data_IF_029925558268
#
_entry.id   IF_029925558268
#
_cell.length_a   1.000
_cell.length_b   1.000
_cell.length_c   1.000
_cell.angle_alpha   90.00
_cell.angle_beta   90.00
_cell.angle_gamma   90.00
#
_symmetry.space_group_name_H-M   'P 1'
#
loop_
_entity.id
_entity.type
_entity.pdbx_description
1 polymer ?
#
# COMPACT_ATOMS: atom_id res chain seq x y z
N UNK A 1 -23.19 37.35 27.75
CA UNK A 1 -24.41 37.59 26.41
C UNK A 1 -23.43 36.01 25.74
N UNK A 2 -24.43 34.89 26.23
CA UNK A 2 -24.07 33.59 25.50
C UNK A 2 -24.35 33.91 24.21
N UNK A 3 -23.70 33.04 23.08
CA UNK A 3 -23.96 33.26 21.72
C UNK A 3 -25.14 32.77 21.23
N UNK A 4 -25.98 33.68 20.14
CA UNK A 4 -27.23 33.12 19.96
C UNK A 4 -26.67 31.58 18.92
N UNK A 5 -27.65 31.12 19.31
CA UNK A 5 -27.53 29.29 18.90
C UNK A 5 -27.45 29.03 17.64
N UNK A 6 -28.14 30.02 16.93
CA UNK A 6 -27.49 30.14 15.40
C UNK A 6 -26.05 30.25 15.19
N UNK A 7 -25.43 31.33 16.00
CA UNK A 7 -24.08 31.03 15.57
C UNK A 7 -23.33 29.66 15.86
N UNK A 8 -23.35 29.34 17.46
CA UNK A 8 -22.78 28.01 17.30
C UNK A 8 -23.27 26.63 16.68
N UNK A 9 -24.52 26.57 16.12
CA UNK A 9 -24.73 25.67 15.21
C UNK A 9 -23.68 25.98 13.89
N UNK A 10 -23.83 27.40 13.53
CA UNK A 10 -22.85 27.34 12.05
C UNK A 10 -21.45 27.15 12.65
N UNK A 11 -20.95 27.06 13.31
CA UNK A 11 -19.39 26.70 14.34
C UNK A 11 -19.19 25.27 14.31
N UNK A 12 -21.01 24.63 14.65
CA UNK A 12 -20.73 23.13 14.52
C UNK A 12 -20.68 22.69 13.04
N UNK A 13 -21.17 23.96 12.02
CA UNK A 13 -21.51 22.58 10.25
C UNK A 13 -20.18 23.19 10.17
N UNK A 14 -19.18 24.47 10.43
CA UNK A 14 -17.99 24.79 9.67
C UNK A 14 -17.33 23.60 10.17
N UNK A 15 -16.91 23.29 11.42
CA UNK A 15 -16.34 22.00 12.04
C UNK A 15 -16.43 20.74 11.44
N UNK A 16 -17.79 20.38 11.19
CA UNK A 16 -17.67 19.19 10.33
C UNK A 16 -17.43 19.38 9.23
N UNK A 17 -17.66 20.45 8.25
CA UNK A 17 -17.29 20.45 7.00
C UNK A 17 -15.52 20.13 6.93
N UNK A 18 -15.03 20.84 7.73
CA UNK A 18 -13.35 20.90 7.59
C UNK A 18 -12.50 19.68 8.24
N UNK A 19 -13.62 18.78 9.38
CA UNK A 19 -13.29 17.50 9.32
C UNK A 19 -13.63 16.58 8.57
N UNK A 20 -14.76 16.74 7.37
CA UNK A 20 -15.07 15.96 6.42
C UNK A 20 -13.77 15.59 5.39
N UNK A 21 -13.65 17.47 5.10
CA UNK A 21 -12.54 17.31 3.97
C UNK A 21 -11.19 16.83 4.40
N UNK A 22 -10.64 16.86 5.64
CA UNK A 22 -9.29 16.68 6.52
C UNK A 22 -9.16 15.31 6.08
N UNK A 23 -10.62 14.40 6.73
CA UNK A 23 -10.85 12.15 5.96
C UNK A 23 -10.66 12.56 4.88
N UNK A 24 -11.91 13.01 3.83
CA UNK A 24 -11.38 12.74 2.59
C UNK A 24 -10.18 12.69 2.10
N UNK A 25 -8.98 13.78 2.21
CA UNK A 25 -8.26 13.85 1.93
C UNK A 25 -7.08 13.06 2.28
N UNK A 26 -7.35 12.36 3.80
CA UNK A 26 -6.64 11.49 4.51
C UNK A 26 -6.88 10.01 3.89
N UNK A 27 -8.03 9.94 3.64
CA UNK A 27 -8.38 8.46 3.07
C UNK A 27 -7.80 8.27 1.65
N UNK A 28 -8.04 9.29 0.68
CA UNK A 28 -7.73 9.61 -0.91
C UNK A 28 -5.70 9.42 -1.22
N UNK A 29 -5.17 9.74 -0.08
CA UNK A 29 -3.97 9.83 0.24
C UNK A 29 -2.95 8.47 0.88
N UNK A 30 -3.98 7.75 1.99
CA UNK A 30 -3.89 5.96 1.90
C UNK A 30 -4.49 5.20 0.99
N UNK A 31 -5.26 5.61 -0.32
CA UNK A 31 -5.45 5.06 -1.01
C UNK A 31 -4.73 4.60 -2.65
N UNK A 32 -4.14 5.95 -2.48
CA UNK A 32 -2.89 6.23 -3.62
C UNK A 32 -1.12 5.70 -2.40
N UNK A 33 -1.15 5.55 -1.75
CA UNK A 33 -0.32 4.79 -1.15
C UNK A 33 -0.46 3.23 -1.29
N UNK A 34 -1.49 3.04 -1.19
CA UNK A 34 -1.83 1.31 -0.94
C UNK A 34 -1.42 0.71 -2.84
N UNK A 35 -2.00 1.35 -3.94
CA UNK A 35 -2.00 1.81 -5.02
C UNK A 35 -0.50 1.81 -5.40
N UNK A 36 0.27 2.53 -4.71
CA UNK A 36 1.70 2.61 -4.99
C UNK A 36 2.80 1.46 -4.62
N UNK A 37 1.99 0.89 -3.25
CA UNK A 37 2.41 -0.40 -2.63
C UNK A 37 2.04 -1.16 -3.64
N UNK A 38 1.21 -1.96 -4.21
CA UNK A 38 0.96 -2.53 -4.97
C UNK A 38 1.94 -2.72 -5.88
N UNK A 39 1.89 -1.27 -6.93
CA UNK A 39 2.55 -1.46 -8.20
C UNK A 39 4.31 -1.60 -7.80
N UNK A 40 4.94 -1.33 -6.59
CA UNK A 40 6.35 -1.54 -6.35
C UNK A 40 6.29 -2.91 -5.85
N UNK A 41 5.35 -3.55 -5.07
CA UNK A 41 5.25 -5.10 -4.72
C UNK A 41 5.33 -6.03 -5.95
N UNK A 42 4.28 -5.51 -7.08
CA UNK A 42 4.24 -5.67 -8.58
C UNK A 42 5.41 -5.82 -9.23
N UNK A 43 6.62 -4.52 -9.12
CA UNK A 43 7.38 -4.91 -10.10
C UNK A 43 8.56 -5.55 -9.60
N UNK A 44 8.89 -5.25 -8.04
CA UNK A 44 9.97 -5.93 -7.46
C UNK A 44 9.47 -7.83 -7.51
N UNK A 45 9.00 -7.99 -7.60
CA UNK A 45 8.24 -9.50 -7.51
C UNK A 45 8.36 -10.29 -8.90
N UNK A 46 7.91 -9.08 -10.00
CA UNK A 46 8.48 -9.77 -11.53
C UNK A 46 9.97 -9.77 -11.83
N UNK A 47 10.26 -8.54 -11.16
CA UNK A 47 12.24 -9.20 -11.14
C UNK A 47 12.33 -9.84 -10.33
N UNK A 48 12.54 -10.44 -9.24
CA UNK A 48 12.43 -11.56 -8.69
C UNK A 48 12.41 -12.66 -9.68
N UNK A 49 10.94 -12.95 -10.61
CA UNK A 49 10.72 -13.83 -10.76
C UNK A 49 11.45 -14.15 -12.27
N UNK A 50 11.91 -12.72 -12.78
CA UNK A 50 12.58 -12.59 -14.08
C UNK A 50 14.39 -13.44 -13.69
N UNK A 51 14.41 -12.92 -12.96
CA UNK A 51 16.15 -13.10 -12.30
C UNK A 51 16.03 -14.75 -11.57
N UNK A 52 14.86 -15.51 -11.07
CA UNK A 52 15.08 -16.81 -11.44
C UNK A 52 14.89 -18.15 -12.25
N UNK A 53 13.92 -17.59 -13.27
CA UNK A 53 13.44 -17.85 -14.48
C UNK A 53 14.34 -18.52 -15.16
N UNK A 54 15.31 -20.00 -15.55
CA UNK A 54 16.06 -20.19 -15.90
C UNK A 54 17.45 -20.19 -15.38
N UNK A 55 17.90 -19.77 -14.42
CA UNK A 55 18.60 -19.16 -13.22
C UNK A 55 19.35 -21.16 -12.73
N UNK A 56 20.63 -20.97 -12.39
CA UNK A 56 21.39 -22.06 -11.83
C UNK A 56 20.93 -22.89 -11.00
N UNK A 57 21.00 -24.28 -10.93
CA UNK A 57 20.71 -25.62 -9.48
C UNK A 57 21.04 -24.24 -7.93
N UNK A 58 20.03 -23.80 -7.76
CA UNK A 58 20.33 -23.80 -6.21
C UNK A 58 19.90 -22.28 -6.22
N UNK A 59 19.51 -21.22 -7.30
CA UNK A 59 19.53 -19.79 -7.27
C UNK A 59 18.05 -19.67 -6.02
N UNK A 60 17.15 -20.99 -6.29
CA UNK A 60 15.89 -20.64 -4.90
C UNK A 60 16.38 -19.95 -3.71
N UNK A 61 17.81 -21.16 -3.36
CA UNK A 61 18.12 -20.81 -2.34
C UNK A 61 18.91 -19.29 -1.64
N UNK A 62 19.87 -19.21 -2.30
CA UNK A 62 20.28 -18.01 -2.77
C UNK A 62 19.46 -16.25 -2.63
N UNK A 63 18.32 -16.92 -3.39
CA UNK A 63 17.36 -15.84 -2.99
C UNK A 63 16.66 -15.54 -1.75
N UNK A 64 16.63 -17.08 -1.03
CA UNK A 64 15.52 -17.48 0.22
C UNK A 64 16.73 -16.02 1.37
N UNK A 65 18.14 -16.40 0.94
CA UNK A 65 19.18 -15.85 2.04
C UNK A 65 19.34 -14.39 2.10
N UNK A 66 19.07 -13.83 0.71
CA UNK A 66 19.34 -12.74 0.73
C UNK A 66 17.77 -11.99 1.15
N UNK A 67 16.66 -12.90 0.36
CA UNK A 67 15.43 -11.66 0.18
C UNK A 67 14.45 -12.12 2.04
N UNK A 68 15.79 -13.10 2.64
CA UNK A 68 14.86 -13.35 4.11
C UNK A 68 14.00 -13.58 4.07
N UNK A 69 13.01 -14.54 3.05
CA UNK A 69 11.97 -14.89 2.73
C UNK A 69 12.01 -16.10 2.72
N UNK A 70 10.78 -17.15 2.95
CA UNK A 70 10.58 -18.58 2.78
C UNK A 70 10.65 -19.37 1.34
N UNK A 71 11.09 -19.83 0.63
CA UNK A 71 11.32 -20.37 -1.09
C UNK A 71 9.85 -20.39 -1.14
N UNK A 72 8.83 -21.38 -0.74
CA UNK A 72 7.35 -21.10 -0.47
C UNK A 72 6.61 -19.81 -0.47
N UNK A 73 7.00 -18.60 0.03
CA UNK A 73 6.99 -17.44 -0.10
C UNK A 73 7.22 -16.77 -1.60
N UNK A 74 8.66 -17.62 -1.80
CA UNK A 74 8.60 -16.48 -2.98
C UNK A 74 8.07 -17.02 -4.35
N UNK A 75 7.70 -18.24 -4.19
CA UNK A 75 6.61 -19.21 -5.49
C UNK A 75 5.79 -18.74 -5.60
N UNK A 76 4.93 -18.60 -4.30
CA UNK A 76 3.78 -17.81 -4.17
C UNK A 76 2.85 -16.45 -4.96
N UNK A 77 4.32 -15.51 -4.72
CA UNK A 77 4.65 -14.15 -5.11
C UNK A 77 5.03 -14.09 -6.55
N UNK A 78 5.94 -14.90 -6.89
CA UNK A 78 6.48 -14.97 -8.33
C UNK A 78 5.37 -15.44 -9.23
N UNK A 79 4.51 -16.85 -9.07
CA UNK A 79 3.66 -16.98 -9.74
C UNK A 79 2.09 -16.06 -9.46
N UNK A 80 1.95 -15.09 -8.15
CA UNK A 80 0.87 -14.01 -8.26
C UNK A 80 0.90 -13.18 -9.18
N UNK A 81 2.12 -12.40 -9.41
CA UNK A 81 2.78 -11.69 -9.88
C UNK A 81 3.26 -11.53 -11.12
N UNK A 82 3.75 -12.89 -11.35
CA UNK A 82 4.57 -13.35 -13.16
C UNK A 82 3.46 -12.99 -14.12
N UNK A 83 4.15 -12.38 -15.14
CA UNK A 83 3.78 -11.50 -16.10
C UNK A 83 2.89 -12.45 -17.24
#
# INVERSE_FOLDING_TARGET
MTPRSEEADQAREDLRKTLATAKEARDKALENLEKQKEAVESEYWRTVHAALDGAYHGAQKDATEVLGVTRDHILKRTKKYAP
#
